data_IF_866018628731
#
_entry.id   IF_866018628731
#
_cell.length_a   1.000
_cell.length_b   1.000
_cell.length_c   1.000
_cell.angle_alpha   90.00
_cell.angle_beta   90.00
_cell.angle_gamma   90.00
#
_symmetry.space_group_name_H-M   'P 1'
#
loop_
_entity.id
_entity.type
_entity.pdbx_description
1 polymer ?
#
# COMPACT_ATOMS: atom_id res chain seq x y z
N UNK A 1 6.08 19.84 -20.67
CA UNK A 1 5.31 19.06 -20.02
C UNK A 1 3.77 19.63 -19.45
N UNK A 2 2.57 18.86 -20.88
CA UNK A 2 1.51 20.11 -20.41
C UNK A 2 0.60 20.17 -19.44
N UNK A 3 -0.62 20.31 -18.93
CA UNK A 3 -1.16 20.71 -17.79
C UNK A 3 -1.86 18.68 -17.90
N UNK A 4 -1.77 18.41 -18.71
CA UNK A 4 -2.71 17.26 -18.75
C UNK A 4 -1.78 16.14 -17.90
N UNK A 5 -0.53 16.44 -18.59
CA UNK A 5 0.58 15.23 -17.97
C UNK A 5 0.57 15.68 -16.43
N UNK A 6 1.08 17.13 -16.00
CA UNK A 6 1.84 17.16 -14.38
C UNK A 6 0.37 16.58 -13.84
N UNK A 7 -1.13 16.81 -14.13
CA UNK A 7 -2.12 16.40 -13.38
C UNK A 7 -2.35 14.64 -13.85
N UNK A 8 -1.73 14.28 -14.67
CA UNK A 8 -1.55 12.49 -14.17
C UNK A 8 -0.41 12.57 -13.13
N UNK A 9 0.66 12.86 -13.56
CA UNK A 9 1.82 12.63 -12.32
C UNK A 9 1.19 12.67 -10.96
N UNK A 10 0.76 13.54 -10.56
CA UNK A 10 0.09 14.49 -9.43
C UNK A 10 -0.69 13.08 -8.69
N UNK A 11 -1.63 12.73 -10.03
CA UNK A 11 -2.22 11.78 -9.34
C UNK A 11 -2.39 10.27 -9.38
N UNK A 12 -0.90 9.66 -9.67
CA UNK A 12 -0.53 9.13 -9.97
C UNK A 12 0.74 8.92 -8.41
N UNK A 13 1.12 10.01 -7.91
CA UNK A 13 1.64 10.25 -7.10
C UNK A 13 0.77 10.13 -5.82
N UNK A 14 -0.12 10.84 -5.65
CA UNK A 14 -1.27 10.05 -5.01
C UNK A 14 -1.92 8.97 -4.42
N UNK A 15 -2.18 8.43 -5.87
CA UNK A 15 -2.10 7.00 -5.68
C UNK A 15 -1.51 6.34 -4.82
N UNK A 16 0.18 6.52 -5.06
CA UNK A 16 1.29 5.96 -4.32
C UNK A 16 1.12 6.14 -3.02
N UNK A 17 0.81 7.02 -2.81
CA UNK A 17 1.17 7.81 -1.50
C UNK A 17 -0.30 8.44 -0.19
N UNK A 18 -0.86 8.53 -0.76
CA UNK A 18 -2.46 8.88 -0.54
C UNK A 18 -2.37 10.26 -0.22
N UNK A 19 -1.38 11.06 0.05
CA UNK A 19 -1.15 12.32 0.33
C UNK A 19 0.07 12.93 -0.26
N UNK A 20 0.29 13.92 -0.61
CA UNK A 20 1.52 15.13 -1.07
C UNK A 20 1.14 16.51 -0.80
N UNK A 21 2.56 16.74 -0.42
CA UNK A 21 2.76 18.41 0.19
C UNK A 21 3.32 18.96 -1.44
N UNK A 22 2.69 20.50 -1.36
CA UNK A 22 2.76 21.39 -2.63
C UNK A 22 4.53 21.26 -2.94
N UNK A 23 5.42 21.08 -1.63
CA UNK A 23 6.83 21.23 -1.76
C UNK A 23 7.28 19.91 -2.50
N UNK A 24 6.64 18.58 -2.21
CA UNK A 24 6.69 17.22 -3.34
C UNK A 24 6.30 17.51 -4.38
N UNK A 25 5.10 18.21 -4.92
CA UNK A 25 4.39 18.04 -6.24
C UNK A 25 6.11 19.36 -7.14
N UNK A 26 6.02 20.47 -6.25
CA UNK A 26 6.99 21.31 -6.63
C UNK A 26 8.46 20.61 -6.76
N UNK A 27 9.14 19.68 -6.47
CA UNK A 27 10.01 19.01 -6.37
C UNK A 27 10.02 17.95 -7.24
N UNK A 28 8.81 17.28 -8.00
CA UNK A 28 9.01 16.19 -8.55
C UNK A 28 8.06 16.51 -9.90
N UNK A 29 7.55 17.65 -9.87
CA UNK A 29 7.10 18.52 -11.44
C UNK A 29 8.08 19.19 -11.86
N UNK A 30 9.05 19.95 -11.17
CA UNK A 30 10.00 20.72 -11.30
C UNK A 30 9.35 22.45 -12.31
N UNK A 31 8.05 22.33 -11.30
CA UNK A 31 6.91 23.53 -11.40
C UNK A 31 7.02 24.90 -10.23
N UNK A 32 6.60 26.08 -10.37
CA UNK A 32 6.37 27.26 -9.50
C UNK A 32 5.46 26.83 -8.57
N UNK A 33 5.51 27.04 -7.50
CA UNK A 33 4.57 27.24 -6.47
C UNK A 33 3.08 27.34 -6.57
N UNK A 34 2.83 28.64 -8.07
CA UNK A 34 1.92 28.90 -8.29
C UNK A 34 1.16 28.00 -9.19
N UNK A 35 1.61 27.13 -9.99
CA UNK A 35 1.26 26.52 -10.90
C UNK A 35 0.66 25.36 -10.24
N UNK A 36 1.59 24.93 -9.03
CA UNK A 36 1.39 23.75 -8.41
C UNK A 36 -0.42 24.19 -7.83
N UNK A 37 -0.37 24.97 -7.16
CA UNK A 37 -1.39 25.56 -5.94
C UNK A 37 -2.59 25.19 -7.24
N UNK A 38 -2.09 25.92 -8.63
CA UNK A 38 -3.53 26.12 -9.47
C UNK A 38 -4.15 24.71 -9.98
N UNK A 39 -3.05 23.48 -10.22
CA UNK A 39 -3.05 22.42 -10.50
C UNK A 39 -4.28 21.47 -9.38
N UNK A 40 -3.64 21.72 -8.62
CA UNK A 40 -3.91 20.95 -7.66
C UNK A 40 -5.76 21.66 -7.01
N UNK A 41 -5.93 22.62 -7.24
CA UNK A 41 -6.91 23.46 -6.89
C UNK A 41 -8.28 22.93 -8.21
N UNK A 42 -7.59 23.05 -9.80
CA UNK A 42 -8.35 22.43 -10.59
C UNK A 42 -8.78 20.73 -10.52
N UNK A 43 -7.79 19.91 -9.84
CA UNK A 43 -8.32 18.61 -9.56
C UNK A 43 -9.11 18.83 -8.58
N UNK A 44 -9.05 18.96 -7.39
CA UNK A 44 -9.79 19.58 -6.31
C UNK A 44 -11.03 19.77 -6.63
N UNK A 45 -11.71 20.79 -7.93
CA UNK A 45 -12.75 21.37 -8.15
C UNK A 45 -13.59 20.33 -9.07
N UNK A 46 -12.60 19.52 -9.63
CA UNK A 46 -13.22 18.51 -10.78
C UNK A 46 -13.42 16.90 -9.85
N UNK A 47 -13.05 16.84 -8.14
CA UNK A 47 -13.37 16.05 -8.01
C UNK A 47 -12.32 14.71 -7.53
N UNK A 48 -11.32 14.85 -7.89
CA UNK A 48 -9.97 14.24 -8.67
C UNK A 48 -9.20 13.41 -7.58
N UNK A 49 -9.15 14.66 -6.55
CA UNK A 49 -8.16 14.99 -5.42
C UNK A 49 -9.24 15.41 -4.14
N UNK A 50 -8.94 15.77 -3.56
CA UNK A 50 -9.04 16.55 -1.84
C UNK A 50 -8.30 17.53 -1.51
N UNK A 51 -8.24 18.54 -1.87
CA UNK A 51 -7.20 20.24 -1.65
C UNK A 51 -6.82 19.90 -0.22
N UNK A 52 -6.29 19.54 0.77
CA UNK A 52 -6.22 19.94 2.24
C UNK A 52 -5.16 21.19 2.74
N UNK A 53 -4.55 21.45 3.61
CA UNK A 53 -3.70 22.29 4.28
C UNK A 53 -2.23 22.14 3.64
N UNK A 54 -1.78 22.52 2.85
CA UNK A 54 -0.39 22.48 2.55
C UNK A 54 -0.11 21.17 1.37
N UNK A 55 -1.16 21.05 0.91
CA UNK A 55 -1.27 19.78 0.00
C UNK A 55 -2.16 19.31 -0.82
N UNK A 56 -2.72 17.90 -0.61
CA UNK A 56 -3.42 17.39 -1.32
C UNK A 56 -3.67 15.74 -1.22
N UNK A 57 -4.45 15.14 -0.72
CA UNK A 57 -4.87 13.77 -0.60
C UNK A 57 -5.84 13.22 -1.92
N UNK A 58 -5.82 11.25 -1.78
CA UNK A 58 -6.10 11.38 -2.67
C UNK A 58 -8.13 10.99 -2.52
N UNK A 59 -9.01 10.94 -3.15
CA UNK A 59 -10.31 10.93 -3.12
C UNK A 59 -10.38 9.60 -2.03
N UNK A 60 -11.63 9.70 -1.33
CA UNK A 60 -11.54 7.81 -0.44
C UNK A 60 -11.70 6.65 -1.16
N UNK A 61 -12.52 7.32 -2.80
CA UNK A 61 -12.90 6.12 -3.49
C UNK A 61 -11.54 5.04 -4.48
N UNK A 62 -10.39 6.27 -4.44
CA UNK A 62 -9.45 6.50 -5.19
C UNK A 62 -8.21 5.49 -4.21
N UNK A 63 -8.20 5.92 -2.63
CA UNK A 63 -7.53 5.21 -1.73
C UNK A 63 -7.08 3.96 -2.22
N UNK A 64 -6.41 3.33 -2.20
CA UNK A 64 -5.97 1.94 -2.16
C UNK A 64 -6.70 1.51 -0.87
N UNK A 65 -7.55 0.96 -0.64
CA UNK A 65 -7.86 0.09 0.16
C UNK A 65 -6.96 -1.23 0.11
N UNK A 66 -6.07 -0.88 0.72
CA UNK A 66 -4.86 -2.09 1.15
C UNK A 66 -4.08 -2.78 -0.15
N UNK A 67 -3.34 -2.07 -1.17
CA UNK A 67 -2.51 -2.54 -2.28
C UNK A 67 -1.72 -2.99 -1.35
N UNK A 68 -0.82 -4.41 -1.57
CA UNK A 68 0.18 -4.84 -1.66
C UNK A 68 1.12 -4.21 -2.52
N UNK A 69 1.05 -3.21 -3.35
CA UNK A 69 2.50 -2.38 -3.69
C UNK A 69 2.77 -1.02 -2.70
N UNK A 70 1.81 -0.69 -1.73
CA UNK A 70 2.37 -0.01 -0.69
C UNK A 70 3.47 -0.57 -0.02
N UNK A 71 3.57 -2.02 0.16
CA UNK A 71 4.51 -2.95 1.00
C UNK A 71 5.95 -2.52 0.17
N UNK A 72 6.24 -2.47 -1.18
CA UNK A 72 7.00 -2.18 -1.97
C UNK A 72 8.22 -0.98 -1.71
N UNK A 73 7.02 -0.02 -1.08
CA UNK A 73 7.48 1.19 -0.78
C UNK A 73 7.19 1.36 0.35
N UNK A 74 7.62 0.80 1.52
CA UNK A 74 7.83 0.94 2.91
C UNK A 74 9.12 1.37 3.46
N UNK A 75 9.17 1.66 4.27
CA UNK A 75 10.41 2.85 4.80
C UNK A 75 11.30 1.23 5.29
N UNK A 76 12.18 1.45 4.91
CA UNK A 76 13.42 -0.37 5.62
C UNK A 76 13.16 -1.34 4.54
N UNK A 77 12.28 -1.30 3.09
CA UNK A 77 11.89 -2.33 2.86
C UNK A 77 13.14 -3.55 2.33
N UNK A 78 14.31 -3.20 2.22
CA UNK A 78 15.75 -3.95 2.21
C UNK A 78 16.09 -5.13 3.37
N UNK A 79 15.87 -4.21 4.49
CA UNK A 79 16.14 -4.78 5.94
C UNK A 79 14.87 -5.76 6.04
N UNK A 80 13.44 -5.45 5.75
CA UNK A 80 12.06 -6.51 5.73
C UNK A 80 12.33 -7.48 5.34
N UNK A 81 12.55 -7.35 3.43
CA UNK A 81 12.93 -8.73 2.86
C UNK A 81 13.78 -9.45 3.75
N UNK A 82 14.97 -8.78 3.99
CA UNK A 82 16.04 -9.57 4.83
C UNK A 82 15.37 -10.77 6.19
N UNK A 83 14.56 -9.66 6.72
CA UNK A 83 14.17 -10.47 7.93
C UNK A 83 13.25 -11.39 7.94
N UNK A 84 12.25 -10.80 6.76
CA UNK A 84 11.50 -12.36 6.06
C UNK A 84 11.93 -13.53 5.98
N UNK A 85 13.15 -13.17 4.73
CA UNK A 85 13.65 -14.48 4.52
C UNK A 85 14.41 -15.30 5.28
N UNK A 86 15.47 -14.87 6.59
CA UNK A 86 15.84 -14.98 7.32
C UNK A 86 15.11 -16.04 8.39
N UNK A 87 13.86 -15.60 8.88
CA UNK A 87 12.31 -15.86 9.02
C UNK A 87 12.51 -16.95 8.55
N UNK A 88 11.73 -17.01 7.37
CA UNK A 88 11.50 -18.28 6.57
C UNK A 88 11.71 -19.95 6.67
N UNK A 89 13.44 -19.51 6.68
CA UNK A 89 14.31 -20.29 6.85
C UNK A 89 14.05 -20.88 8.57
N UNK A 90 13.30 -20.74 9.23
CA UNK A 90 13.27 -21.16 10.36
C UNK A 90 11.72 -22.35 10.30
N UNK A 91 11.37 -22.13 9.35
CA UNK A 91 9.81 -22.80 9.18
C UNK A 91 9.80 -23.97 8.87
N UNK A 92 9.99 -25.10 9.22
CA UNK A 92 9.90 -26.03 8.42
C UNK A 92 8.86 -26.91 7.68
N UNK A 93 9.00 -27.93 6.84
CA UNK A 93 7.89 -28.49 6.21
C UNK A 93 6.74 -29.05 7.06
N UNK A 94 5.28 -29.15 6.49
CA UNK A 94 4.70 -29.54 7.47
C UNK A 94 3.96 -28.52 8.74
N UNK A 95 4.96 -27.56 8.63
CA UNK A 95 4.51 -26.54 10.36
C UNK A 95 3.25 -26.00 9.74
N UNK A 96 2.61 -25.53 10.73
CA UNK A 96 1.40 -24.33 11.17
C UNK A 96 2.33 -23.34 11.64
N UNK A 97 1.82 -22.04 10.49
CA UNK A 97 2.31 -20.73 11.36
C UNK A 97 1.07 -19.68 11.19
N UNK A 98 1.52 -18.77 12.19
CA UNK A 98 0.10 -17.39 12.36
C UNK A 98 0.88 -16.53 12.02
N UNK A 99 0.57 -16.05 10.96
CA UNK A 99 0.75 -14.18 10.59
C UNK A 99 -0.07 -13.63 11.26
N UNK A 100 0.24 -12.58 11.78
CA UNK A 100 -0.34 -11.33 11.60
C UNK A 100 -0.03 -10.19 11.05
N UNK A 101 -1.05 -9.08 11.21
CA UNK A 101 -0.71 -7.53 10.15
C UNK A 101 0.52 -7.19 9.83
N UNK A 102 1.09 -6.45 9.14
CA UNK A 102 2.65 -6.11 9.34
C UNK A 102 3.09 -6.10 7.84
N UNK A 103 4.02 -5.21 7.21
CA UNK A 103 4.65 -5.34 6.25
C UNK A 103 6.00 -6.51 6.06
N UNK A 104 6.28 -6.38 7.23
CA UNK A 104 7.39 -7.74 7.62
C UNK A 104 6.56 -9.05 7.66
N UNK A 105 5.84 -8.77 8.21
CA UNK A 105 5.12 -10.27 8.38
C UNK A 105 4.56 -10.27 6.82
N UNK A 106 4.05 -9.87 6.14
CA UNK A 106 3.55 -9.69 4.92
C UNK A 106 4.22 -10.57 4.00
N UNK A 107 5.58 -9.67 3.83
CA UNK A 107 6.99 -10.19 2.93
C UNK A 107 7.00 -11.57 3.47
N UNK A 108 6.99 -12.49 5.08
CA UNK A 108 7.66 -13.37 5.29
C UNK A 108 5.82 -14.51 4.65
N UNK A 109 5.26 -13.92 4.26
CA UNK A 109 3.90 -14.56 3.60
C UNK A 109 4.28 -14.87 2.24
N UNK A 110 4.76 -14.11 1.39
CA UNK A 110 5.37 -14.14 0.34
C UNK A 110 6.81 -14.86 0.16
N UNK A 111 7.78 -15.30 1.34
CA UNK A 111 8.37 -15.78 0.94
C UNK A 111 8.55 -17.85 1.84
N UNK A 112 7.15 -17.70 2.42
CA UNK A 112 6.85 -19.05 2.41
C UNK A 112 5.60 -19.50 1.28
N UNK A 113 4.89 -18.49 0.56
CA UNK A 113 4.40 -19.11 -0.67
C UNK A 113 4.64 -20.13 -1.04
N UNK A 114 3.66 -21.03 -1.56
CA UNK A 114 4.29 -22.16 -2.09
C UNK A 114 5.23 -22.87 -1.51
N UNK A 115 5.50 -23.18 -0.44
CA UNK A 115 5.94 -24.15 0.62
C UNK A 115 5.20 -25.27 0.88
N UNK A 116 5.58 -26.32 1.51
CA UNK A 116 3.96 -26.96 2.16
C UNK A 116 4.19 -26.75 3.50
N UNK A 117 3.79 -25.64 4.03
CA UNK A 117 3.47 -25.49 5.24
C UNK A 117 1.70 -24.67 5.18
N UNK A 118 1.37 -24.40 6.37
CA UNK A 118 -0.24 -24.16 6.52
C UNK A 118 -0.05 -22.73 7.23
N UNK A 119 -0.42 -21.68 6.44
CA UNK A 119 -0.28 -20.69 6.95
C UNK A 119 -1.94 -19.80 7.58
N UNK A 120 -1.60 -19.84 8.67
CA UNK A 120 -3.20 -19.08 9.52
C UNK A 120 -2.88 -17.58 9.55
N UNK A 121 -3.73 -16.83 8.91
CA UNK A 121 -3.57 -15.28 9.40
C UNK A 121 -4.98 -14.59 9.10
N UNK A 122 -5.02 -13.63 10.46
CA UNK A 122 -6.31 -12.35 9.85
C UNK A 122 -6.08 -11.39 9.25
N UNK A 123 -4.86 -11.68 8.41
CA UNK A 123 -4.66 -10.24 7.66
C UNK A 123 -5.06 -10.69 5.92
N UNK A 124 -6.38 -9.36 5.59
CA UNK A 124 -7.03 -10.14 4.54
C UNK A 124 -6.17 -9.79 3.40
N UNK A 125 -5.36 -9.00 3.37
CA UNK A 125 -4.26 -8.86 1.91
C UNK A 125 -3.27 -9.96 2.08
N UNK A 126 -2.38 -10.15 2.80
CA UNK A 126 -1.90 -11.70 2.98
C UNK A 126 -2.58 -12.90 2.42
N UNK A 127 -3.91 -13.23 2.99
CA UNK A 127 -4.72 -14.11 3.00
C UNK A 127 -5.10 -14.18 1.57
N UNK A 128 -5.16 -13.02 0.56
CA UNK A 128 -5.88 -12.62 -0.83
C UNK A 128 -4.71 -13.31 -1.51
N UNK A 129 -3.40 -12.57 -1.48
CA UNK A 129 -2.05 -12.63 -2.11
C UNK A 129 -1.67 -14.28 -2.27
N UNK A 130 -1.90 -14.66 -0.94
CA UNK A 130 -1.65 -16.38 -0.81
C UNK A 130 -3.23 -17.18 -1.76
N UNK A 131 -3.92 -16.86 -2.01
CA UNK A 131 -4.96 -17.30 -3.16
C UNK A 131 -4.74 -17.38 -3.84
N UNK A 132 -4.39 -16.11 -4.53
CA UNK A 132 -4.38 -15.66 -6.14
C UNK A 132 -2.88 -16.30 -6.36
N UNK A 133 -1.58 -16.77 -5.46
CA UNK A 133 -0.83 -17.29 -5.95
C UNK A 133 -0.70 -18.67 -5.52
N UNK A 134 -2.27 -19.70 -5.49
CA UNK A 134 -2.65 -21.39 -5.03
C UNK A 134 -1.16 -21.51 -4.25
N UNK A 135 -1.05 -20.84 -2.54
CA UNK A 135 -0.54 -21.56 -2.06
C UNK A 135 -2.11 -22.55 -1.39
N UNK A 136 -1.11 -23.98 -0.84
CA UNK A 136 -2.00 -25.21 -1.05
C UNK A 136 -3.20 -24.96 0.50
N UNK A 137 -3.05 -24.12 1.46
CA UNK A 137 -3.08 -24.27 2.84
C UNK A 137 -3.17 -23.03 3.23
N UNK A 138 -4.11 -22.25 3.51
CA UNK A 138 -4.64 -20.98 3.85
C UNK A 138 -5.79 -20.89 5.09
N UNK A 139 -5.65 -21.07 6.43
CA UNK A 139 -6.76 -20.44 6.93
C UNK A 139 -6.95 -19.01 7.75
N UNK A 140 -8.23 -18.97 7.56
CA UNK A 140 -8.21 -17.22 7.47
C UNK A 140 -9.36 -17.09 9.04
N UNK A 141 -8.62 -16.25 10.07
CA UNK A 141 -9.18 -16.16 11.22
C UNK A 141 -10.05 -14.71 11.38
N UNK A 142 -11.28 -15.54 11.26
CA UNK A 142 -12.91 -14.56 11.53
C UNK A 142 -12.37 -13.75 12.23
N UNK A 143 -13.52 -12.88 12.02
CA UNK A 143 -14.11 -11.13 12.49
C UNK A 143 -14.94 -10.29 12.07
N UNK A 144 -15.12 -9.62 12.70
CA UNK A 144 -16.50 -8.55 12.30
C UNK A 144 -15.40 -7.43 11.76
N UNK A 145 -15.71 -6.76 10.41
CA UNK A 145 -15.55 -5.55 9.90
C UNK A 145 -16.60 -4.93 10.15
N UNK A 146 -15.85 -3.56 10.81
CA UNK A 146 -16.67 -2.54 11.30
C UNK A 146 -16.17 -1.32 10.19
N UNK A 147 -16.90 -1.11 9.16
CA UNK A 147 -17.03 0.40 8.23
C UNK A 147 -16.75 1.68 8.57
N UNK A 148 -17.43 1.96 9.83
CA UNK A 148 -17.35 3.17 10.50
C UNK A 148 -16.33 3.33 11.48
N UNK A 149 -14.89 3.62 10.37
CA UNK A 149 -14.19 4.14 11.29
C UNK A 149 -14.25 5.85 11.43
N UNK A 150 -15.17 6.50 12.14
CA UNK A 150 -15.24 7.46 12.79
C UNK A 150 -13.71 7.42 14.19
N UNK A 151 -13.00 8.19 13.64
CA UNK A 151 -11.51 7.90 14.46
C UNK A 151 -11.66 9.56 14.62
#
# INVERSE_FOLDING_TARGET
>A
MTEAQRHQILLDLLAQTGFVTVEQVISRLGISPATARRDINKLDESGRLKKVRNGAEAVSEQRPRWSPMNIHQAQNHDEKVRIARAASQLVNPGESIVINCGSTAFLLGQELCGKPVQIITNYLPLANYLIDQEHDSVIIMGGRIAQDRKS
#
